data_IF_290438048602
#
_entry.id   IF_290438048602
#
_cell.length_a   1.000
_cell.length_b   1.000
_cell.length_c   1.000
_cell.angle_alpha   90.00
_cell.angle_beta   90.00
_cell.angle_gamma   90.00
#
_symmetry.space_group_name_H-M   'P 1'
#
loop_
_entity.id
_entity.type
_entity.pdbx_description
1 polymer ?
#
# COMPACT_ATOMS: atom_id res chain seq x y z
N UNK A 1 7.99 -22.83 29.79
CA UNK A 1 8.86 -22.11 28.70
C UNK A 1 8.27 -21.97 27.50
N UNK A 2 7.90 -20.87 26.80
CA UNK A 2 7.64 -19.97 25.92
C UNK A 2 6.00 -20.02 25.35
N UNK A 3 5.08 -19.01 24.80
CA UNK A 3 5.22 -18.13 24.20
C UNK A 3 4.46 -17.23 23.83
N UNK A 4 4.27 -15.93 24.14
CA UNK A 4 3.69 -14.83 23.39
C UNK A 4 2.23 -14.36 23.80
N UNK A 5 2.30 -13.10 24.60
CA UNK A 5 1.40 -12.36 24.49
C UNK A 5 2.77 -10.99 24.56
N UNK A 6 2.44 -10.01 23.82
CA UNK A 6 0.65 -9.53 23.90
C UNK A 6 0.64 -8.82 22.54
N UNK A 7 -0.33 -8.18 22.62
CA UNK A 7 -1.00 -7.04 21.54
C UNK A 7 -1.57 -6.71 19.82
N UNK A 8 -1.90 -7.70 19.46
CA UNK A 8 -2.13 -7.49 17.89
C UNK A 8 -3.62 -6.35 18.31
N UNK A 9 -3.52 -5.16 17.96
CA UNK A 9 -3.64 -3.82 18.43
C UNK A 9 -5.26 -3.59 17.45
N UNK A 10 -6.21 -4.49 18.42
CA UNK A 10 -7.83 -4.02 17.85
C UNK A 10 -7.97 -2.49 17.08
N UNK A 11 -7.81 -2.53 15.63
CA UNK A 11 -7.99 -1.31 15.76
C UNK A 11 -9.73 -1.25 15.23
N UNK A 12 -10.41 -0.50 15.86
CA UNK A 12 -11.45 0.12 16.19
C UNK A 12 -12.72 0.71 14.91
N UNK A 13 -13.76 0.27 14.68
CA UNK A 13 -14.52 1.06 13.89
C UNK A 13 -15.18 0.95 12.75
N UNK A 14 -16.11 -0.05 12.61
CA UNK A 14 -17.48 0.03 12.09
C UNK A 14 -17.90 1.33 11.84
N UNK A 15 -16.94 2.35 11.03
CA UNK A 15 -17.86 3.30 9.70
C UNK A 15 -17.18 2.73 8.10
N UNK A 16 -18.02 2.64 7.23
CA UNK A 16 -17.88 2.35 6.05
C UNK A 16 -16.45 3.26 5.21
N UNK A 17 -14.99 3.13 6.24
CA UNK A 17 -14.02 3.25 5.63
C UNK A 17 -13.61 2.08 5.01
N UNK A 18 -12.70 2.84 3.85
CA UNK A 18 -11.89 1.85 3.47
C UNK A 18 -10.43 1.07 4.12
N UNK A 19 -10.80 0.06 4.41
CA UNK A 19 -9.48 -0.43 4.63
C UNK A 19 -8.34 -0.67 3.82
N UNK A 20 -7.09 -0.49 5.21
CA UNK A 20 -5.45 -0.56 3.77
C UNK A 20 -5.66 -1.46 2.68
N UNK A 21 -6.49 -2.74 2.97
CA UNK A 21 -6.17 -3.83 1.90
C UNK A 21 -7.01 -3.01 0.65
N UNK A 22 -8.19 -2.13 0.85
CA UNK A 22 -8.99 -1.62 -0.29
C UNK A 22 -8.67 -0.24 -0.76
N UNK A 23 -7.99 0.70 0.05
CA UNK A 23 -7.02 1.87 -0.15
C UNK A 23 -5.67 1.40 -1.38
N UNK A 24 -5.74 0.39 -0.93
CA UNK A 24 -3.78 0.32 -1.17
C UNK A 24 -3.96 -0.20 -2.98
N UNK A 25 -5.46 -0.94 -3.27
CA UNK A 25 -5.61 -1.25 -4.46
C UNK A 25 -5.97 0.10 -5.15
N UNK A 26 -6.66 0.89 -4.78
CA UNK A 26 -7.01 2.41 -5.72
C UNK A 26 -5.24 2.79 -5.79
N UNK A 27 -4.77 2.96 -5.24
CA UNK A 27 -3.19 3.11 -5.56
C UNK A 27 -2.60 2.48 -6.23
N UNK A 28 -1.41 2.84 -6.86
CA UNK A 28 -0.65 2.24 -8.14
C UNK A 28 0.75 2.77 -7.74
N UNK A 29 1.88 1.82 -7.85
CA UNK A 29 2.91 2.17 -8.27
C UNK A 29 3.36 2.01 -8.93
N UNK A 30 4.52 2.98 -9.99
CA UNK A 30 4.68 2.69 -11.12
C UNK A 30 6.61 1.82 -11.03
N UNK A 31 6.94 0.57 -11.27
CA UNK A 31 7.90 -0.15 -10.77
C UNK A 31 8.29 -0.47 -12.22
N UNK A 32 10.00 -0.14 -12.41
CA UNK A 32 10.73 -0.86 -13.66
C UNK A 32 10.33 -2.04 -13.53
N UNK A 33 10.08 -2.64 -14.71
CA UNK A 33 10.25 -3.89 -15.06
C UNK A 33 11.94 -4.35 -15.14
N UNK A 34 12.30 -5.26 -14.52
CA UNK A 34 13.40 -5.90 -14.46
C UNK A 34 13.81 -7.28 -15.65
N UNK A 35 14.61 -7.15 -16.11
CA UNK A 35 15.45 -8.05 -17.63
C UNK A 35 15.72 -9.05 -16.68
N UNK A 36 15.07 -10.44 -17.04
CA UNK A 36 15.10 -11.92 -16.47
C UNK A 36 16.30 -12.45 -16.69
N UNK A 37 17.45 -12.05 -17.42
CA UNK A 37 18.61 -12.50 -17.96
C UNK A 37 19.97 -11.41 -17.30
N UNK A 38 19.86 -10.19 -16.92
CA UNK A 38 20.78 -9.67 -16.39
C UNK A 38 20.27 -8.92 -14.93
N UNK A 39 19.28 -9.21 -14.20
CA UNK A 39 18.60 -8.42 -13.63
C UNK A 39 18.23 -6.91 -13.45
N UNK A 40 18.65 -6.27 -14.48
CA UNK A 40 18.34 -4.08 -14.58
C UNK A 40 17.67 -4.28 -14.40
N UNK A 41 16.96 -2.51 -14.46
CA UNK A 41 15.77 -2.11 -14.96
C UNK A 41 15.84 -1.87 -16.38
N UNK A 42 14.58 -2.64 -16.82
CA UNK A 42 14.05 -1.92 -18.50
C UNK A 42 13.77 -0.61 -18.30
N UNK A 43 13.68 0.47 -19.74
CA UNK A 43 13.14 1.32 -20.18
C UNK A 43 11.83 1.39 -19.89
N UNK A 44 11.02 -0.16 -19.32
CA UNK A 44 9.52 0.20 -19.02
C UNK A 44 9.16 -0.06 -17.92
N UNK A 45 7.93 0.42 -17.63
CA UNK A 45 7.30 0.45 -16.01
C UNK A 45 6.37 -0.29 -16.07
N UNK A 46 6.03 -1.19 -15.18
CA UNK A 46 4.82 -1.40 -14.94
C UNK A 46 4.39 -0.69 -13.73
N UNK A 47 3.03 -0.87 -13.71
CA UNK A 47 1.94 -0.36 -12.78
C UNK A 47 1.62 -1.64 -11.89
N UNK A 48 2.14 -1.45 -10.29
CA UNK A 48 1.22 -2.22 -9.47
C UNK A 48 0.86 -2.15 -8.69
N UNK A 49 -0.36 -2.71 -8.24
CA UNK A 49 -0.90 -2.21 -6.78
C UNK A 49 -0.38 -2.08 -5.56
N UNK A 50 -0.51 -1.19 -4.95
CA UNK A 50 0.52 -1.27 -3.75
C UNK A 50 -0.55 -2.42 -2.57
N UNK A 51 0.72 -2.89 -1.67
CA UNK A 51 0.47 -4.00 -0.71
C UNK A 51 -0.28 -3.35 0.19
N UNK A 52 -1.58 -4.13 1.03
CA UNK A 52 -2.12 -3.51 2.12
C UNK A 52 -0.90 -3.34 3.63
N UNK A 53 -0.48 -4.53 3.52
CA UNK A 53 0.82 -3.91 4.58
C UNK A 53 1.51 -3.14 4.25
N UNK A 54 2.29 -2.17 3.08
CA UNK A 54 3.18 -1.49 2.63
C UNK A 54 2.30 -0.03 3.20
N UNK A 55 0.87 -0.34 3.15
CA UNK A 55 0.47 1.26 3.74
C UNK A 55 0.73 1.69 5.43
N UNK A 56 1.41 2.63 5.45
CA UNK A 56 2.17 3.17 7.12
C UNK A 56 0.55 4.09 7.62
N UNK A 57 0.10 4.81 6.43
CA UNK A 57 -1.48 5.73 6.76
C UNK A 57 -1.86 5.99 5.83
N UNK A 58 -3.14 6.02 5.75
CA UNK A 58 -3.88 7.00 4.81
C UNK A 58 -5.29 8.31 4.83
N UNK A 59 -5.27 9.19 4.36
CA UNK A 59 -6.54 9.80 4.14
C UNK A 59 -7.58 9.66 3.01
N UNK A 60 -8.70 9.33 3.41
CA UNK A 60 -9.83 9.72 2.19
C UNK A 60 -9.90 11.05 2.26
N UNK A 61 -9.94 11.19 0.66
CA UNK A 61 -11.01 12.82 0.27
C UNK A 61 -12.21 11.98 0.08
N UNK A 62 -13.08 13.02 -0.83
CA UNK A 62 -14.74 13.09 -1.58
C UNK A 62 -14.18 12.57 -3.08
N UNK A 63 -13.20 12.90 -3.90
CA UNK A 63 -12.57 12.92 -5.04
C UNK A 63 -11.22 11.55 -5.12
N UNK A 64 -10.35 11.45 -4.05
CA UNK A 64 -9.33 10.40 -4.27
C UNK A 64 -8.67 10.32 -2.69
N UNK A 65 -7.46 9.51 -2.66
CA UNK A 65 -7.31 8.65 -1.43
C UNK A 65 -5.79 9.47 -1.53
N UNK A 66 -4.90 9.61 -0.28
CA UNK A 66 -3.84 9.87 -0.37
C UNK A 66 -3.20 8.73 0.71
N UNK A 67 -2.29 7.97 0.08
CA UNK A 67 -1.73 7.01 0.90
C UNK A 67 -0.23 7.61 1.21
N UNK A 68 0.44 6.93 2.87
CA UNK A 68 1.81 7.19 3.06
C UNK A 68 1.92 5.56 2.81
N UNK A 69 3.19 5.05 1.93
CA UNK A 69 3.43 4.19 2.39
C UNK A 69 4.76 3.88 3.14
N UNK A 70 5.28 2.69 4.08
CA UNK A 70 6.74 2.14 4.45
C UNK A 70 7.87 2.72 4.10
N UNK A 71 8.02 2.80 2.88
CA UNK A 71 9.08 3.75 2.43
C UNK A 71 9.03 5.36 2.03
N UNK A 72 8.24 5.85 2.80
CA UNK A 72 8.31 7.21 3.00
C UNK A 72 7.22 8.30 1.64
N UNK A 73 6.93 7.20 0.84
CA UNK A 73 6.44 7.37 -0.75
C UNK A 73 5.06 8.26 -0.49
N UNK A 74 4.28 8.99 -0.73
CA UNK A 74 3.06 9.80 -0.80
C UNK A 74 2.36 9.15 -2.40
N UNK A 75 1.36 8.54 -2.48
CA UNK A 75 0.63 8.21 -3.71
C UNK A 75 -0.70 8.12 -3.44
N UNK A 76 -1.24 9.34 -4.70
CA UNK A 76 -2.64 9.19 -4.55
C UNK A 76 -3.43 8.28 -5.59
N UNK A 77 -4.40 7.50 -5.09
CA UNK A 77 -5.48 6.81 -5.75
C UNK A 77 -6.66 7.54 -6.22
N UNK A 78 -7.47 7.87 -7.00
CA UNK A 78 -9.06 7.94 -7.21
C UNK A 78 -9.92 7.04 -7.14
N UNK A 79 -10.68 7.48 -6.41
CA UNK A 79 -11.51 6.28 -5.79
C UNK A 79 -12.85 6.32 -7.00
#
# INVERSE_FOLDING_TARGET
MAEKKPTEEKQPSEAKSLTHAEVAKLVKREVPILDKETGKPTDKTREIAVKGDEVLSFKEYDDHVIVVTKDGKKLRGEK
#
